data_IF_224120576376
#
_entry.id   IF_224120576376
#
_cell.length_a   1.000
_cell.length_b   1.000
_cell.length_c   1.000
_cell.angle_alpha   90.00
_cell.angle_beta   90.00
_cell.angle_gamma   90.00
#
_symmetry.space_group_name_H-M   'P 1'
#
loop_
_entity.id
_entity.type
_entity.pdbx_description
1 polymer ?
#
# COMPACT_ATOMS: atom_id res chain seq x y z
N UNK A 1 -54.05 11.53 -43.46
CA UNK A 1 -53.16 10.32 -43.27
C UNK A 1 -52.12 11.05 -44.24
N UNK A 2 -51.04 11.14 -43.63
CA UNK A 2 -49.94 10.73 -42.41
C UNK A 2 -49.14 11.84 -41.89
N UNK A 3 -49.94 12.41 -40.80
CA UNK A 3 -49.16 13.48 -39.97
C UNK A 3 -48.04 12.06 -38.92
N UNK A 4 -48.68 10.83 -38.88
CA UNK A 4 -48.07 9.84 -38.70
C UNK A 4 -46.65 8.91 -38.95
N UNK A 5 -46.39 9.33 -40.18
CA UNK A 5 -45.02 9.30 -40.75
C UNK A 5 -43.44 10.13 -40.46
N UNK A 6 -43.93 11.40 -40.25
CA UNK A 6 -43.00 12.05 -39.36
C UNK A 6 -42.37 11.65 -38.40
N UNK A 7 -43.18 11.17 -37.22
CA UNK A 7 -43.16 11.50 -35.80
C UNK A 7 -42.23 9.70 -35.40
N UNK A 8 -42.76 9.09 -36.31
CA UNK A 8 -41.71 7.95 -36.15
C UNK A 8 -40.21 8.08 -36.58
N UNK A 9 -40.08 8.72 -37.83
CA UNK A 9 -38.51 8.97 -38.21
C UNK A 9 -37.71 9.62 -37.26
N UNK A 10 -38.02 10.36 -36.10
CA UNK A 10 -37.52 11.13 -35.51
C UNK A 10 -37.44 10.54 -33.73
N UNK A 11 -38.07 9.71 -33.87
CA UNK A 11 -37.89 8.81 -32.43
C UNK A 11 -37.30 7.20 -32.34
N UNK A 12 -37.19 6.81 -33.77
CA UNK A 12 -35.57 6.15 -34.31
C UNK A 12 -34.83 6.79 -34.18
N UNK A 13 -34.05 7.85 -34.41
CA UNK A 13 -32.81 8.56 -33.88
C UNK A 13 -32.14 8.72 -32.75
N UNK A 14 -33.81 8.83 -31.88
CA UNK A 14 -32.75 9.67 -30.46
C UNK A 14 -32.13 7.88 -29.57
N UNK A 15 -32.68 6.75 -30.17
CA UNK A 15 -32.66 5.87 -29.03
C UNK A 15 -31.04 5.16 -29.53
N UNK A 16 -29.76 5.73 -30.74
CA UNK A 16 -28.95 5.40 -30.66
C UNK A 16 -27.76 6.01 -30.38
N UNK A 17 -27.76 6.60 -29.62
CA UNK A 17 -27.18 7.27 -28.88
C UNK A 17 -26.28 7.52 -27.37
N UNK A 18 -27.08 6.08 -26.89
CA UNK A 18 -27.00 6.17 -25.55
C UNK A 18 -25.53 4.61 -24.89
N UNK A 19 -24.74 4.52 -26.21
CA UNK A 19 -23.88 3.92 -25.70
C UNK A 19 -22.36 4.99 -25.46
N UNK A 20 -22.21 3.85 -23.80
CA UNK A 20 -20.86 4.76 -23.45
C UNK A 20 -21.31 5.72 -22.05
N UNK A 21 -21.59 5.68 -21.17
CA UNK A 21 -20.48 5.37 -20.09
C UNK A 21 -21.15 4.67 -19.10
N UNK A 22 -20.83 3.13 -18.90
CA UNK A 22 -20.51 2.08 -17.62
C UNK A 22 -20.14 3.28 -16.60
N UNK A 23 -20.78 3.30 -15.88
CA UNK A 23 -19.91 4.18 -14.45
C UNK A 23 -18.76 3.57 -14.43
N UNK A 24 -17.52 4.35 -14.56
CA UNK A 24 -16.05 3.58 -14.38
C UNK A 24 -16.03 3.50 -13.00
N UNK A 25 -15.94 2.36 -12.46
CA UNK A 25 -15.80 2.11 -10.92
C UNK A 25 -14.72 3.12 -10.16
N UNK A 26 -15.35 3.76 -9.32
CA UNK A 26 -15.12 4.93 -8.42
C UNK A 26 -13.78 4.51 -7.97
N UNK A 27 -12.47 3.47 -8.10
CA UNK A 27 -11.70 2.64 -7.28
C UNK A 27 -11.28 1.74 -7.99
N UNK A 28 -10.02 1.69 -7.79
CA UNK A 28 -8.63 0.59 -8.74
C UNK A 28 -7.86 -0.08 -7.29
N UNK A 29 -7.40 -1.17 -7.50
CA UNK A 29 -6.33 -1.80 -6.98
C UNK A 29 -5.25 -2.18 -7.93
N UNK A 30 -4.00 -2.23 -7.04
CA UNK A 30 -2.87 -3.16 -7.63
C UNK A 30 -2.21 -3.38 -6.55
N UNK A 31 -1.68 -4.46 -7.15
CA UNK A 31 -0.61 -5.43 -6.07
C UNK A 31 1.31 -5.36 -6.20
N UNK A 32 1.44 -5.56 -4.81
CA UNK A 32 2.64 -5.76 -4.75
C UNK A 32 3.07 -6.68 -4.11
N UNK A 33 4.07 -7.24 -4.21
CA UNK A 33 5.31 -8.60 -3.51
C UNK A 33 6.46 -7.81 -3.27
N UNK A 34 6.08 -8.50 -1.68
CA UNK A 34 7.10 -8.04 -0.82
C UNK A 34 8.54 -9.01 -0.45
N UNK A 35 9.23 -9.28 -0.83
CA UNK A 35 10.30 -10.41 -1.02
C UNK A 35 11.07 -9.99 0.30
N UNK A 36 11.29 -10.95 1.31
CA UNK A 36 12.21 -10.39 2.32
C UNK A 36 13.10 -12.28 1.70
N UNK A 37 14.61 -12.03 2.01
CA UNK A 37 15.23 -13.03 2.10
C UNK A 37 16.85 -13.46 3.46
N UNK A 38 16.71 -14.23 3.63
CA UNK A 38 17.74 -14.51 4.65
C UNK A 38 19.07 -14.57 4.17
N UNK A 39 19.91 -13.07 4.17
CA UNK A 39 21.49 -13.62 3.22
C UNK A 39 22.39 -13.76 4.41
N UNK A 40 23.03 -14.65 3.65
CA UNK A 40 24.03 -15.45 4.56
C UNK A 40 25.01 -14.48 5.12
N UNK A 41 25.59 -14.45 6.64
CA UNK A 41 26.12 -13.13 7.08
C UNK A 41 25.08 -12.18 8.01
N UNK A 42 24.09 -11.94 7.64
CA UNK A 42 22.99 -11.38 8.39
C UNK A 42 22.37 -12.23 9.09
N UNK A 43 21.85 -11.44 10.87
CA UNK A 43 20.58 -12.16 11.15
C UNK A 43 19.56 -11.52 11.15
N UNK A 44 19.16 -11.07 10.33
CA UNK A 44 17.75 -10.12 9.88
C UNK A 44 17.62 -10.43 8.24
N UNK A 45 16.44 -10.73 8.24
CA UNK A 45 16.34 -11.19 6.24
C UNK A 45 15.91 -9.90 5.87
N UNK A 46 16.22 -9.48 4.72
CA UNK A 46 16.38 -8.34 3.92
C UNK A 46 15.22 -8.06 3.05
N UNK A 47 14.44 -7.23 2.84
CA UNK A 47 13.26 -6.96 1.97
C UNK A 47 13.71 -6.05 0.77
N UNK A 48 12.44 -6.60 -0.20
CA UNK A 48 12.45 -5.52 -1.23
C UNK A 48 11.43 -5.75 -1.92
N UNK A 49 10.91 -4.80 -2.13
CA UNK A 49 9.66 -4.73 -3.37
C UNK A 49 10.17 -5.58 -4.33
N UNK A 50 9.40 -6.34 -5.05
CA UNK A 50 9.61 -7.30 -6.05
C UNK A 50 9.46 -6.26 -7.69
N UNK A 51 10.27 -6.48 -8.33
CA UNK A 51 10.34 -5.83 -9.88
C UNK A 51 10.95 -7.11 -11.00
N UNK A 52 9.82 -7.03 -11.26
CA UNK A 52 10.07 -8.08 -12.54
C UNK A 52 11.03 -7.67 -13.73
N UNK A 53 10.89 -6.56 -14.03
CA UNK A 53 12.13 -5.57 -14.75
C UNK A 53 13.68 -5.95 -14.44
N UNK A 54 13.87 -5.25 -13.08
CA UNK A 54 15.53 -5.16 -12.43
C UNK A 54 15.25 -6.03 -11.27
N UNK A 55 16.70 -6.25 -11.22
CA UNK A 55 16.67 -7.11 -9.65
C UNK A 55 16.55 -5.87 -8.49
N UNK A 56 15.98 -5.73 -7.26
CA UNK A 56 15.93 -4.70 -6.48
C UNK A 56 17.06 -5.03 -5.82
N UNK A 57 17.36 -3.62 -5.22
CA UNK A 57 18.52 -4.07 -3.88
C UNK A 57 17.73 -4.28 -2.67
N UNK A 58 18.56 -4.68 -1.57
CA UNK A 58 17.77 -5.52 -0.58
C UNK A 58 17.75 -4.32 0.36
N UNK A 59 16.48 -3.67 0.92
CA UNK A 59 16.43 -2.64 1.92
C UNK A 59 16.47 -1.30 1.88
N UNK A 60 16.86 -1.00 0.39
CA UNK A 60 16.61 0.47 -0.18
C UNK A 60 15.85 1.47 1.06
N UNK A 61 14.67 0.49 1.54
CA UNK A 61 13.10 1.78 1.85
C UNK A 61 12.94 0.80 3.12
N UNK A 62 13.67 0.20 3.80
CA UNK A 62 13.28 -0.53 5.26
C UNK A 62 14.11 0.27 5.97
N UNK A 63 13.51 0.83 7.71
CA UNK A 63 14.33 1.04 8.69
C UNK A 63 14.10 0.50 9.72
N UNK A 64 14.78 1.04 10.36
CA UNK A 64 14.45 -0.38 12.12
C UNK A 64 14.11 1.31 13.53
N UNK A 65 13.11 0.75 13.40
CA UNK A 65 12.36 1.30 14.89
C UNK A 65 12.79 -0.04 16.28
N UNK A 66 12.71 0.77 17.37
CA UNK A 66 12.28 0.28 18.37
C UNK A 66 10.86 0.71 19.01
N UNK A 67 10.16 -0.54 19.33
CA UNK A 67 8.86 -0.17 20.15
C UNK A 67 9.31 -0.22 21.44
N UNK A 68 8.50 1.17 22.33
CA UNK A 68 8.98 1.69 23.48
C UNK A 68 8.56 1.01 24.62
N UNK A 69 7.35 0.06 24.53
CA UNK A 69 6.17 -0.42 25.21
C UNK A 69 6.73 -1.79 25.23
N UNK A 70 7.13 -2.51 24.46
CA UNK A 70 7.73 -3.78 24.39
C UNK A 70 9.39 -3.64 24.09
N UNK A 71 9.96 -3.01 24.13
CA UNK A 71 11.40 -2.97 23.80
C UNK A 71 11.75 -4.07 22.72
N UNK A 72 11.42 -4.18 21.42
CA UNK A 72 11.48 -5.30 20.57
C UNK A 72 11.33 -4.33 19.64
N UNK A 73 12.55 -5.14 18.50
CA UNK A 73 12.93 -4.31 17.28
C UNK A 73 11.53 -4.33 16.19
N UNK A 74 11.34 -3.32 15.73
CA UNK A 74 10.66 -3.56 14.34
C UNK A 74 11.38 -2.97 12.88
N UNK A 75 11.21 -3.70 12.35
CA UNK A 75 11.76 -3.12 10.65
C UNK A 75 10.10 -3.26 9.93
N UNK A 76 10.51 -1.51 9.51
CA UNK A 76 9.37 -0.94 8.39
C UNK A 76 9.91 -0.95 6.92
N UNK A 77 9.13 -1.82 6.36
CA UNK A 77 9.90 -1.52 4.86
C UNK A 77 8.56 -0.97 4.11
N UNK A 78 8.85 0.15 3.36
CA UNK A 78 7.82 0.70 2.38
C UNK A 78 7.18 0.00 1.27
N UNK A 79 5.96 -0.15 1.48
CA UNK A 79 5.33 -0.64 0.25
C UNK A 79 5.02 0.18 -0.89
N UNK A 80 5.33 1.07 -1.39
CA UNK A 80 4.89 2.36 -2.47
C UNK A 80 3.17 1.73 -3.02
N UNK A 81 2.23 2.57 -1.85
CA UNK A 81 1.18 2.28 -1.38
C UNK A 81 0.72 4.06 -1.07
N UNK A 82 1.73 5.12 -2.13
CA UNK A 82 1.20 6.22 -1.45
C UNK A 82 -0.22 6.77 -1.96
N UNK A 83 -1.13 7.56 -1.27
CA UNK A 83 -2.51 7.69 -1.89
C UNK A 83 -2.89 6.71 -1.78
N UNK A 84 -2.98 5.17 -1.20
CA UNK A 84 -3.60 4.50 -1.15
C UNK A 84 -4.63 4.36 0.51
N UNK A 85 -6.13 4.47 0.01
CA UNK A 85 -6.83 5.13 1.21
C UNK A 85 -7.39 3.48 2.30
N UNK A 86 -6.72 2.41 1.18
CA UNK A 86 -7.06 0.67 1.65
C UNK A 86 -5.90 -0.15 1.70
N UNK A 87 -5.59 -0.12 2.32
CA UNK A 87 -4.51 -1.62 1.61
C UNK A 87 -4.38 -2.48 2.94
N UNK A 88 -4.00 -4.08 2.45
CA UNK A 88 -4.37 -4.83 3.31
C UNK A 88 -3.31 -6.27 2.52
N UNK A 89 -3.19 -7.06 3.56
CA UNK A 89 -2.30 -8.54 3.05
C UNK A 89 -2.43 -9.08 2.96
N UNK A 90 -2.91 -10.02 1.49
CA UNK A 90 -3.89 -11.05 0.69
C UNK A 90 -3.15 -12.12 0.79
N UNK A 91 -2.14 -12.27 1.53
CA UNK A 91 -0.82 -13.38 1.33
C UNK A 91 0.35 -13.89 2.03
N UNK A 92 0.87 -14.31 2.62
CA UNK A 92 2.35 -14.68 3.23
C UNK A 92 2.72 -15.99 2.44
N UNK A 93 3.75 -16.21 1.86
CA UNK A 93 4.48 -17.06 1.10
C UNK A 93 5.83 -17.44 1.74
N UNK A 94 5.78 -18.32 2.76
CA UNK A 94 5.23 -19.11 2.83
C UNK A 94 4.26 -19.38 3.64
N UNK A 95 2.75 -19.81 3.30
CA UNK A 95 1.40 -19.73 4.45
C UNK A 95 1.40 -20.06 5.60
N UNK A 96 2.31 -21.46 5.68
CA UNK A 96 2.31 -22.48 7.13
C UNK A 96 3.48 -21.70 7.75
N UNK A 97 4.52 -20.64 7.94
CA UNK A 97 5.15 -19.98 8.39
C UNK A 97 4.66 -19.44 9.70
N UNK A 98 4.85 -20.27 10.87
CA UNK A 98 4.39 -19.95 12.14
C UNK A 98 5.63 -18.82 12.77
N UNK A 99 6.48 -18.07 12.44
CA UNK A 99 7.24 -17.33 13.09
C UNK A 99 6.57 -16.00 12.62
N UNK A 100 5.70 -16.31 11.59
CA UNK A 100 4.97 -14.91 11.12
C UNK A 100 4.14 -14.76 11.06
N UNK A 101 3.21 -14.13 12.17
CA UNK A 101 1.62 -14.25 12.66
C UNK A 101 0.97 -12.18 12.56
N UNK A 102 0.21 -12.88 11.76
CA UNK A 102 -0.42 -11.18 11.64
C UNK A 102 -0.91 -10.74 12.56
N UNK A 103 -0.48 -8.86 12.76
CA UNK A 103 -0.91 -8.08 14.22
C UNK A 103 0.32 -8.47 15.21
N UNK A 104 1.01 -9.97 15.53
CA UNK A 104 1.41 -9.98 16.49
C UNK A 104 3.39 -10.00 15.91
N UNK A 105 3.53 -10.57 14.59
CA UNK A 105 4.65 -10.67 14.71
C UNK A 105 4.87 -9.48 12.94
N UNK A 106 4.22 -9.52 12.38
CA UNK A 106 3.82 -8.43 11.08
C UNK A 106 2.50 -7.42 11.28
N UNK A 107 2.48 -6.36 10.54
CA UNK A 107 1.47 -5.74 10.12
C UNK A 107 1.87 -4.89 8.82
N UNK A 108 0.37 -3.73 8.63
CA UNK A 108 0.60 -2.80 7.82
C UNK A 108 0.27 -1.20 8.78
N UNK A 109 1.13 -0.19 8.59
CA UNK A 109 1.24 0.80 9.42
C UNK A 109 1.34 1.79 8.43
N UNK A 110 0.66 2.92 8.82
CA UNK A 110 0.32 3.94 8.08
C UNK A 110 1.38 5.17 8.57
N UNK A 111 2.55 5.72 7.96
CA UNK A 111 2.88 6.98 7.80
C UNK A 111 2.75 7.80 7.28
N UNK A 112 1.87 9.17 7.48
CA UNK A 112 1.65 9.72 6.49
C UNK A 112 0.92 9.60 4.80
N UNK A 113 2.20 9.98 4.20
CA UNK A 113 1.02 9.57 2.93
C UNK A 113 1.31 8.04 2.30
N UNK A 114 2.37 7.29 2.77
CA UNK A 114 2.52 6.01 2.53
C UNK A 114 2.12 4.65 3.42
N UNK A 115 2.08 3.25 3.41
CA UNK A 115 1.85 2.41 3.78
C UNK A 115 3.18 1.55 3.64
N UNK A 116 3.51 0.95 5.42
CA UNK A 116 4.71 0.44 5.75
C UNK A 116 4.38 -1.03 6.64
N UNK A 117 5.06 -2.13 5.81
CA UNK A 117 4.74 -3.46 6.38
C UNK A 117 6.03 -3.79 7.36
N UNK A 118 5.50 -4.00 8.79
CA UNK A 118 6.63 -3.65 9.85
C UNK A 118 6.68 -5.65 9.88
N UNK A 119 7.98 -5.80 10.63
CA UNK A 119 8.40 -7.20 11.15
C UNK A 119 8.49 -7.19 12.76
N UNK A 120 8.42 -8.05 13.57
CA UNK A 120 9.15 -7.87 14.38
C UNK A 120 9.91 -9.95 14.64
N UNK A 121 10.37 -9.84 16.08
CA UNK A 121 11.16 -10.76 16.82
C UNK A 121 11.24 -12.20 15.44
N UNK A 122 11.15 -13.02 15.64
CA UNK A 122 11.28 -14.19 14.68
C UNK A 122 11.12 -14.09 13.16
N UNK A 123 9.80 -13.16 12.79
CA UNK A 123 9.86 -12.73 11.86
C UNK A 123 10.77 -12.05 10.98
N UNK A 124 11.49 -11.31 11.51
CA UNK A 124 12.74 -10.83 10.81
C UNK A 124 13.91 -11.94 10.61
N UNK A 125 14.41 -12.89 10.93
CA UNK A 125 14.93 -13.92 10.16
C UNK A 125 14.30 -14.67 9.11
N UNK A 126 13.28 -14.47 9.02
CA UNK A 126 12.84 -15.59 8.03
C UNK A 126 12.79 -15.13 6.96
N UNK A 127 13.01 -16.13 5.57
CA UNK A 127 12.78 -15.67 4.25
C UNK A 127 11.14 -15.87 4.26
N UNK A 128 10.53 -14.55 3.71
CA UNK A 128 9.21 -14.79 3.42
C UNK A 128 8.61 -14.05 2.66
N UNK A 129 7.59 -13.73 1.70
CA UNK A 129 6.84 -13.11 0.96
C UNK A 129 5.84 -12.52 1.15
N UNK A 130 4.88 -11.22 1.24
CA UNK A 130 4.55 -10.57 1.57
C UNK A 130 3.77 -10.35 0.40
N UNK A 131 2.48 -10.75 -0.24
CA UNK A 131 1.71 -9.99 -1.19
C UNK A 131 0.47 -8.75 -0.69
N UNK A 132 0.73 -7.70 -1.18
CA UNK A 132 -0.06 -6.92 -0.13
C UNK A 132 -0.63 -5.95 -1.59
N UNK A 133 -1.81 -5.68 -1.50
CA UNK A 133 -3.17 -5.19 -2.34
C UNK A 133 -3.44 -3.71 -1.47
N UNK A 134 -3.33 -2.61 -2.92
CA UNK A 134 -3.63 -1.36 -2.77
C UNK A 134 -4.66 -0.71 -3.14
N UNK A 135 -5.65 -0.08 -2.56
CA UNK A 135 -6.87 0.86 -3.10
C UNK A 135 -6.52 2.25 -3.10
N UNK A 136 -7.59 2.67 -4.42
CA UNK A 136 -7.15 3.93 -4.79
C UNK A 136 -8.59 4.44 -5.28
N UNK A 137 -8.52 5.69 -4.88
CA UNK A 137 -9.73 6.51 -5.20
C UNK A 137 -9.32 6.74 -6.91
N UNK A 138 -10.01 6.46 -7.98
CA UNK A 138 -9.77 6.96 -9.23
C UNK A 138 -9.39 8.52 -9.40
N UNK A 139 -9.96 9.04 -8.82
CA UNK A 139 -10.06 11.23 -8.40
C UNK A 139 -9.10 10.80 -7.35
N UNK A 140 -7.77 11.07 -7.39
CA UNK A 140 -6.92 11.51 -6.28
C UNK A 140 -7.15 12.83 -5.32
N UNK A 141 -7.95 13.59 -5.90
CA UNK A 141 -8.91 14.89 -5.07
C UNK A 141 -9.42 14.21 -3.90
N UNK A 142 -10.43 13.19 -4.12
CA UNK A 142 -10.86 12.63 -3.43
C UNK A 142 -9.84 12.06 -1.80
N UNK A 143 -9.09 11.39 -1.92
CA UNK A 143 -8.31 10.90 -1.31
C UNK A 143 -7.84 12.25 -0.47
N UNK A 144 -6.99 13.01 -0.96
CA UNK A 144 -6.42 14.12 -0.90
C UNK A 144 -7.62 14.89 0.72
N UNK A 145 -8.82 15.17 -0.42
CA UNK A 145 -10.11 15.69 0.89
C UNK A 145 -9.99 14.94 1.94
N UNK A 146 -10.29 13.58 2.05
CA UNK A 146 -10.64 12.42 2.62
C UNK A 146 -9.64 12.73 3.92
N UNK A 147 -8.60 12.98 3.85
CA UNK A 147 -7.12 12.74 4.31
C UNK A 147 -6.45 13.65 4.64
N UNK A 148 -6.98 14.84 5.00
CA UNK A 148 -5.88 15.90 5.25
C UNK A 148 -5.34 15.95 6.19
N UNK A 149 -5.52 15.41 7.55
CA UNK A 149 -4.64 15.15 8.72
C UNK A 149 -3.50 14.31 8.12
N UNK A 150 -3.71 13.69 7.21
CA UNK A 150 -2.11 12.85 7.04
C UNK A 150 -0.98 13.56 6.69
N UNK A 151 -1.18 14.99 6.17
CA UNK A 151 -0.93 15.96 5.77
C UNK A 151 -0.71 17.21 6.65
N UNK A 152 -0.97 17.21 8.11
CA UNK A 152 -0.96 18.05 8.81
C UNK A 152 0.65 17.48 9.84
N UNK A 153 1.05 18.35 10.01
CA UNK A 153 1.86 18.43 10.62
C UNK A 153 2.16 18.34 12.17
N UNK A 154 2.30 17.31 12.76
CA UNK A 154 2.00 17.28 14.29
C UNK A 154 3.31 17.83 14.34
N UNK A 155 3.53 19.04 15.23
CA UNK A 155 4.74 19.36 16.37
C UNK A 155 4.81 19.36 17.32
N UNK A 156 4.57 18.14 17.54
CA UNK A 156 4.70 16.84 18.98
C UNK A 156 6.32 16.51 19.38
N UNK A 157 6.36 16.32 20.18
CA UNK A 157 8.38 16.44 20.54
C UNK A 157 8.20 14.60 20.13
N UNK A 158 7.29 13.78 20.34
CA UNK A 158 6.93 12.31 20.19
C UNK A 158 7.23 12.20 18.58
N UNK A 159 6.31 12.88 17.79
CA UNK A 159 6.58 12.72 15.82
C UNK A 159 7.42 13.59 15.66
N UNK A 160 7.97 14.65 15.95
CA UNK A 160 9.39 15.43 16.05
C UNK A 160 10.64 14.16 16.38
N UNK A 161 10.64 13.31 17.58
CA UNK A 161 11.39 12.39 17.13
C UNK A 161 11.21 11.31 16.10
N UNK A 162 10.02 10.61 16.21
CA UNK A 162 9.97 9.95 14.81
C UNK A 162 10.59 10.53 13.23
N UNK A 163 9.79 12.03 13.12
CA UNK A 163 10.45 12.46 12.25
C UNK A 163 11.89 12.69 12.12
N UNK A 164 12.70 13.14 12.97
CA UNK A 164 14.13 13.23 13.08
C UNK A 164 14.60 11.46 12.67
N UNK A 165 14.49 10.83 13.23
CA UNK A 165 14.77 9.13 12.81
C UNK A 165 14.51 9.01 11.17
N UNK A 166 13.32 9.36 11.11
CA UNK A 166 13.27 9.79 9.45
C UNK A 166 14.28 10.37 8.90
N UNK A 167 14.90 11.45 8.73
CA UNK A 167 15.81 12.31 8.18
C UNK A 167 17.09 11.96 7.88
N UNK A 168 17.31 10.92 9.18
CA UNK A 168 18.90 10.43 9.28
C UNK A 168 18.75 9.33 8.68
N UNK A 169 17.78 8.18 8.42
CA UNK A 169 17.43 7.18 7.43
C UNK A 169 17.74 7.05 5.81
N UNK A 170 17.62 8.70 5.05
CA UNK A 170 17.49 9.06 3.88
C UNK A 170 18.63 10.31 3.80
N UNK A 171 19.64 10.36 4.42
CA UNK A 171 20.72 11.36 4.05
C UNK A 171 21.92 10.63 3.98
#
# INVERSE_FOLDING_TARGET
MDITVRVTFVISVILLGISDAFPKKSYYWTTRKLECETIAGHRISRCALHNPESKTELNPLCYEGTDEVRNETKIYCRIMCEESDDTTVLAKVPMWNHACNIYYNYMLERFREDWYLWRSGNCLNTTITFEVRCGFARDSRVFYRQNQKLFEYDDSEGEQKRARNWRIAFA
#
